data_IF_976896721996
#
_entry.id   IF_976896721996
#
_cell.length_a   1.000
_cell.length_b   1.000
_cell.length_c   1.000
_cell.angle_alpha   90.00
_cell.angle_beta   90.00
_cell.angle_gamma   90.00
#
_symmetry.space_group_name_H-M   'P 1'
#
loop_
_entity.id
_entity.type
_entity.pdbx_description
1 polymer ?
#
# COMPACT_ATOMS: atom_id res chain seq x y z
N UNK A 1 -10.12 1.43 25.25
CA UNK A 1 -10.47 -0.45 25.56
C UNK A 1 -11.34 -0.50 26.52
N UNK A 2 -12.45 -1.03 26.53
CA UNK A 2 -13.58 -1.37 27.21
C UNK A 2 -13.18 -2.47 28.71
N UNK A 3 -12.60 -2.64 28.94
CA UNK A 3 -11.52 -3.27 29.87
C UNK A 3 -12.46 -4.78 30.50
N UNK A 4 -13.01 -5.31 29.35
CA UNK A 4 -14.09 -6.39 29.57
C UNK A 4 -12.98 -7.93 29.21
N UNK A 5 -12.68 -8.61 30.08
CA UNK A 5 -11.64 -10.04 29.78
C UNK A 5 -13.03 -11.02 30.12
N UNK A 6 -13.17 -11.97 29.20
CA UNK A 6 -13.81 -13.07 28.95
C UNK A 6 -12.75 -14.10 29.13
N UNK A 7 -12.74 -14.90 30.27
CA UNK A 7 -11.99 -15.63 30.82
C UNK A 7 -12.86 -17.42 30.50
N UNK A 8 -12.15 -17.90 29.88
CA UNK A 8 -12.67 -19.69 29.50
C UNK A 8 -11.70 -20.42 30.41
N UNK A 9 -12.01 -21.34 31.39
CA UNK A 9 -11.35 -22.40 32.05
C UNK A 9 -11.62 -23.53 31.03
N UNK A 10 -10.75 -24.22 30.79
CA UNK A 10 -10.76 -25.52 30.33
C UNK A 10 -10.48 -26.34 31.22
N UNK A 11 -10.86 -27.30 31.77
CA UNK A 11 -10.95 -28.01 32.79
C UNK A 11 -11.15 -29.63 32.06
N UNK A 12 -9.84 -30.20 32.63
CA UNK A 12 -9.49 -31.45 31.80
C UNK A 12 -10.32 -32.55 32.43
N UNK A 13 -10.31 -32.95 31.54
CA UNK A 13 -10.94 -34.49 31.61
C UNK A 13 -11.29 -35.88 30.14
N UNK A 14 -10.62 -35.14 29.16
CA UNK A 14 -10.33 -36.45 28.52
C UNK A 14 -9.16 -36.43 27.32
N UNK A 15 -8.15 -37.01 28.14
CA UNK A 15 -6.52 -37.43 27.22
C UNK A 15 -6.91 -38.35 25.97
N UNK A 16 -6.71 -37.62 25.29
CA UNK A 16 -7.01 -38.74 23.60
C UNK A 16 -6.32 -39.88 23.69
N UNK A 17 -7.00 -40.87 23.82
CA UNK A 17 -6.00 -41.96 23.46
C UNK A 17 -4.64 -42.00 22.93
N UNK A 18 -3.44 -42.57 23.01
CA UNK A 18 -2.61 -42.70 22.17
C UNK A 18 -2.93 -43.19 20.86
N UNK A 19 -3.63 -43.87 20.30
CA UNK A 19 -4.16 -44.35 19.12
C UNK A 19 -4.45 -43.43 18.11
N UNK A 20 -6.14 -42.50 18.77
CA UNK A 20 -6.19 -41.42 18.23
C UNK A 20 -5.33 -40.20 18.49
N UNK A 21 -4.43 -40.14 18.94
CA UNK A 21 -3.28 -38.90 18.57
C UNK A 21 -2.51 -39.56 17.49
N UNK A 22 -1.89 -40.54 17.73
CA UNK A 22 -0.95 -41.16 16.23
C UNK A 22 -2.01 -41.04 15.09
N UNK A 23 -3.14 -41.69 15.02
CA UNK A 23 -4.30 -41.32 13.45
C UNK A 23 -4.11 -39.60 13.44
N UNK A 24 -4.64 -38.63 14.34
CA UNK A 24 -4.73 -37.31 14.94
C UNK A 24 -3.27 -37.27 13.38
N UNK A 25 -2.33 -37.06 14.20
CA UNK A 25 -0.74 -37.06 13.69
C UNK A 25 -1.03 -37.32 12.55
N UNK A 26 -1.14 -38.40 11.90
CA UNK A 26 -0.81 -38.82 10.35
C UNK A 26 -1.79 -37.81 9.34
N UNK A 27 -3.36 -37.72 10.05
CA UNK A 27 -3.67 -37.09 9.24
C UNK A 27 -3.60 -35.67 9.36
N UNK A 28 -2.79 -35.12 10.14
CA UNK A 28 -2.60 -33.78 9.79
C UNK A 28 -1.43 -33.81 8.77
N UNK A 29 -0.60 -34.65 9.20
CA UNK A 29 0.44 -34.72 7.69
C UNK A 29 0.06 -34.72 6.63
N UNK A 30 -0.88 -35.81 6.72
CA UNK A 30 -1.52 -35.95 4.98
C UNK A 30 -2.36 -34.90 4.45
N UNK A 31 -2.85 -33.90 5.16
CA UNK A 31 -3.70 -32.69 5.23
C UNK A 31 -3.10 -31.43 4.80
N UNK A 32 -1.82 -31.81 5.36
CA UNK A 32 -0.68 -30.50 5.94
C UNK A 32 -1.02 -29.54 4.50
N UNK A 33 -1.10 -29.90 3.39
CA UNK A 33 -0.98 -28.98 2.22
C UNK A 33 -2.14 -28.22 1.78
N UNK A 34 -3.37 -29.12 2.22
CA UNK A 34 -4.53 -28.72 1.74
C UNK A 34 -4.92 -27.47 3.02
N UNK A 35 -4.88 -27.96 4.62
CA UNK A 35 -4.80 -26.08 5.55
C UNK A 35 -3.86 -25.11 5.00
N UNK A 36 -2.75 -25.38 4.67
CA UNK A 36 -1.99 -24.86 4.00
C UNK A 36 -2.51 -23.61 2.94
N UNK A 37 -2.84 -23.94 1.80
CA UNK A 37 -3.31 -23.48 0.81
C UNK A 37 -5.49 -23.15 1.26
N UNK A 38 -5.76 -23.40 2.34
CA UNK A 38 -7.14 -22.81 2.76
C UNK A 38 -6.82 -21.67 3.84
N UNK A 39 -5.19 -21.78 4.06
CA UNK A 39 -5.09 -20.64 5.13
C UNK A 39 -4.50 -19.57 4.12
N UNK A 40 -3.92 -20.06 2.99
CA UNK A 40 -3.29 -18.69 1.86
C UNK A 40 -4.73 -18.06 1.44
N UNK A 41 -5.35 -19.03 1.01
CA UNK A 41 -6.55 -18.42 0.44
C UNK A 41 -7.18 -17.43 1.53
N UNK A 42 -7.40 -17.61 2.21
CA UNK A 42 -8.12 -16.97 3.52
C UNK A 42 -7.68 -15.82 3.62
N UNK A 43 -6.02 -15.76 3.92
CA UNK A 43 -4.87 -14.52 4.21
C UNK A 43 -5.48 -13.19 2.83
N UNK A 44 -5.50 -14.23 1.41
CA UNK A 44 -5.00 -13.39 0.30
C UNK A 44 -6.47 -12.94 0.39
N UNK A 45 -8.06 -13.11 1.11
CA UNK A 45 -9.20 -12.53 0.89
C UNK A 45 -9.25 -11.46 2.07
N UNK A 46 -8.23 -11.94 3.20
CA UNK A 46 -8.61 -10.75 4.13
C UNK A 46 -7.99 -9.64 4.12
N UNK A 47 -6.70 -9.51 2.80
CA UNK A 47 -5.74 -8.69 2.25
C UNK A 47 -6.56 -7.62 1.61
N UNK A 48 -7.47 -8.25 0.92
CA UNK A 48 -8.14 -7.70 -0.39
C UNK A 48 -9.19 -7.09 -0.12
N UNK A 49 -9.95 -7.55 0.81
CA UNK A 49 -11.10 -7.16 2.20
C UNK A 49 -10.48 -5.48 2.54
N UNK A 50 -9.30 -5.67 3.82
CA UNK A 50 -8.46 -4.44 3.74
C UNK A 50 -8.22 -3.85 2.92
N UNK A 51 -8.07 -3.78 2.24
CA UNK A 51 -7.75 -3.03 0.72
C UNK A 51 -8.56 -2.49 0.71
N UNK A 52 -9.84 -3.22 0.34
CA UNK A 52 -11.15 -2.51 -0.30
C UNK A 52 -11.86 -1.46 0.23
N UNK A 53 -11.76 -1.94 1.84
CA UNK A 53 -12.14 -0.88 2.62
C UNK A 53 -11.46 0.56 3.14
N UNK A 54 -9.82 0.30 2.96
CA UNK A 54 -8.84 1.47 2.89
C UNK A 54 -9.56 2.86 1.97
N UNK A 55 -9.78 1.97 0.74
CA UNK A 55 -9.76 2.93 -0.35
C UNK A 55 -11.16 3.06 -0.62
N UNK A 56 -12.15 2.78 0.12
CA UNK A 56 -13.33 2.69 0.28
C UNK A 56 -13.37 4.31 1.13
N UNK A 57 -12.38 4.08 2.44
CA UNK A 57 -12.31 5.27 3.40
C UNK A 57 -11.61 6.26 2.63
N UNK A 58 -10.70 5.91 1.80
CA UNK A 58 -9.48 7.06 1.12
C UNK A 58 -10.76 8.07 0.09
N UNK A 59 -11.43 7.18 -0.64
CA UNK A 59 -12.44 8.35 -1.36
C UNK A 59 -13.48 8.65 -0.93
N UNK A 60 -13.90 8.16 0.70
CA UNK A 60 -14.82 9.32 1.22
C UNK A 60 -14.38 10.50 1.79
N UNK A 61 -12.86 9.92 2.46
CA UNK A 61 -12.39 11.28 2.82
C UNK A 61 -11.65 12.45 1.99
N UNK A 62 -11.18 12.06 0.50
CA UNK A 62 -10.50 12.66 -0.57
C UNK A 62 -11.00 12.29 -1.86
N UNK A 63 -12.17 11.69 -2.14
CA UNK A 63 -12.51 11.64 -3.57
C UNK A 63 -12.66 12.73 -3.91
N UNK A 64 -12.95 13.30 -3.67
CA UNK A 64 -13.69 15.24 -3.89
C UNK A 64 -12.34 16.01 -4.60
N UNK A 65 -11.12 15.54 -3.95
CA UNK A 65 -9.85 16.40 -4.16
C UNK A 65 -9.19 15.19 -5.95
N UNK A 66 -9.35 14.34 -6.00
CA UNK A 66 -8.95 13.58 -6.92
C UNK A 66 -9.64 14.11 -8.43
N UNK A 67 -9.45 13.64 -9.60
CA UNK A 67 -9.65 14.39 -11.01
C UNK A 67 -10.48 13.26 -10.80
N UNK A 68 -11.18 13.42 -11.80
CA UNK A 68 -12.58 12.48 -12.21
C UNK A 68 -12.69 11.35 -12.65
N UNK A 69 -11.92 11.23 -13.50
CA UNK A 69 -11.22 9.95 -14.28
C UNK A 69 -10.37 8.81 -13.18
N UNK A 70 -9.77 9.28 -12.09
CA UNK A 70 -9.17 8.63 -11.13
C UNK A 70 -9.96 8.49 -10.64
N UNK A 71 -11.28 9.11 -10.21
CA UNK A 71 -11.75 8.51 -8.76
C UNK A 71 -12.93 7.30 -9.77
N UNK A 72 -13.40 7.71 -10.81
CA UNK A 72 -14.12 6.86 -11.33
C UNK A 72 -13.11 4.95 -11.89
N UNK A 73 -11.87 5.60 -12.32
CA UNK A 73 -11.01 4.53 -12.08
C UNK A 73 -10.86 3.29 -10.78
N UNK A 74 -10.84 4.50 -9.64
CA UNK A 74 -11.11 3.50 -8.64
C UNK A 74 -12.37 3.02 -8.17
N UNK A 75 -13.39 4.11 -8.72
CA UNK A 75 -14.63 2.94 -7.93
C UNK A 75 -15.09 1.67 -9.19
N UNK A 76 -14.31 1.78 -9.95
CA UNK A 76 -14.37 0.53 -11.29
C UNK A 76 -13.58 -0.08 -10.24
N UNK A 77 -12.17 -0.28 -10.06
CA UNK A 77 -11.80 -0.99 -9.48
C UNK A 77 -12.12 -1.94 -8.18
N UNK A 78 -12.72 -0.87 -7.35
CA UNK A 78 -13.49 -1.29 -6.21
C UNK A 78 -14.88 -1.79 -6.68
N UNK A 79 -15.27 -2.17 -8.02
CA UNK A 79 -16.33 -2.20 -8.23
C UNK A 79 -15.89 -3.85 -8.61
N UNK A 80 -14.99 -4.27 -9.39
CA UNK A 80 -14.55 -5.63 -9.21
C UNK A 80 -13.76 -6.43 -8.58
N UNK A 81 -13.36 -5.82 -7.30
CA UNK A 81 -12.41 -6.52 -6.21
C UNK A 81 -13.57 -7.12 -5.43
N UNK A 82 -14.89 -6.31 -5.35
CA UNK A 82 -16.13 -6.49 -4.18
C UNK A 82 -16.69 -7.57 -5.52
N UNK A 83 -16.88 -7.49 -6.45
CA UNK A 83 -17.27 -8.95 -7.25
C UNK A 83 -16.63 -9.94 -6.65
N UNK A 84 -15.65 -9.67 -7.18
CA UNK A 84 -13.92 -11.03 -6.78
C UNK A 84 -14.48 -11.48 -5.86
N UNK A 85 -14.68 -10.75 -4.44
CA UNK A 85 -14.95 -11.18 -2.95
C UNK A 85 -16.24 -11.75 -2.81
N UNK A 86 -16.95 -11.54 -3.92
CA UNK A 86 -18.19 -12.46 -3.92
C UNK A 86 -18.33 -13.52 -4.13
N UNK A 87 -17.37 -14.45 -4.48
CA UNK A 87 -16.69 -15.49 -5.48
C UNK A 87 -15.93 -15.97 -4.53
N UNK A 88 -15.17 -17.59 -4.72
CA UNK A 88 -14.33 -18.28 -4.56
C UNK A 88 -13.13 -18.47 -5.59
N UNK A 89 -13.29 -17.34 -6.23
CA UNK A 89 -12.03 -17.46 -6.90
C UNK A 89 -10.59 -16.77 -6.94
N UNK A 90 -9.37 -17.27 -6.41
CA UNK A 90 -8.90 -16.43 -5.22
C UNK A 90 -7.81 -15.82 -6.50
N UNK A 91 -7.70 -16.77 -7.61
CA UNK A 91 -6.76 -15.72 -8.42
C UNK A 91 -7.21 -14.51 -9.05
N UNK A 92 -8.41 -14.25 -9.20
CA UNK A 92 -9.78 -13.27 -9.48
C UNK A 92 -9.60 -12.20 -8.73
N UNK A 93 -9.49 -12.73 -7.33
CA UNK A 93 -9.24 -12.06 -6.23
C UNK A 93 -7.90 -11.07 -5.96
N UNK A 94 -7.07 -11.95 -6.00
CA UNK A 94 -5.52 -11.48 -6.88
C UNK A 94 -5.64 -10.25 -7.93
N UNK A 95 -5.75 -10.52 -9.04
CA UNK A 95 -6.02 -10.03 -10.01
C UNK A 95 -6.46 -8.85 -9.82
N UNK A 96 -7.87 -8.63 -9.16
CA UNK A 96 -8.70 -7.19 -9.10
C UNK A 96 -7.99 -6.66 -7.56
N UNK A 97 -7.29 -7.45 -7.43
CA UNK A 97 -6.84 -6.75 -5.81
C UNK A 97 -5.23 -5.77 -6.50
N UNK A 98 -3.88 -6.65 -6.97
CA UNK A 98 -3.48 -6.06 -7.86
C UNK A 98 -4.02 -4.62 -8.46
N UNK A 99 -5.10 -4.85 -9.53
CA UNK A 99 -5.10 -3.82 -10.39
C UNK A 99 -5.78 -2.55 -9.09
N UNK A 100 -6.36 -2.67 -7.87
CA UNK A 100 -7.35 -1.76 -7.15
C UNK A 100 -5.61 -0.90 -6.51
N UNK A 101 -4.80 -2.01 -6.05
CA UNK A 101 -3.53 -1.76 -5.36
C UNK A 101 -2.59 -0.91 -6.09
N UNK A 102 -2.97 -0.85 -7.47
CA UNK A 102 -2.10 -0.35 -9.00
C UNK A 102 -2.77 1.52 -8.45
N UNK A 103 -3.97 1.25 -9.16
CA UNK A 103 -4.55 2.73 -8.91
C UNK A 103 -4.94 3.32 -7.41
N UNK A 104 -4.67 2.84 -6.32
CA UNK A 104 -5.07 3.36 -5.63
C UNK A 104 -3.03 3.80 -4.85
N UNK A 105 -2.30 3.46 -5.69
CA UNK A 105 -0.91 4.27 -5.54
C UNK A 105 -0.81 5.52 -6.16
N UNK A 106 -1.09 5.44 -7.52
CA UNK A 106 -1.50 6.26 -8.82
C UNK A 106 -2.20 7.46 -8.31
N UNK A 107 -3.34 7.81 -7.18
CA UNK A 107 -4.34 8.13 -6.41
C UNK A 107 -3.69 8.94 -5.73
N UNK A 108 -2.91 8.06 -4.54
CA UNK A 108 -2.32 8.87 -3.83
C UNK A 108 -1.10 9.75 -4.18
N UNK A 109 -0.59 9.06 -4.81
CA UNK A 109 0.56 10.26 -5.28
C UNK A 109 -0.03 11.45 -5.73
N UNK A 110 -0.93 11.53 -6.76
CA UNK A 110 -1.63 12.69 -7.15
C UNK A 110 -1.82 13.63 -6.34
N UNK A 111 -2.81 12.65 -5.33
CA UNK A 111 -3.02 14.06 -3.95
C UNK A 111 -2.06 14.64 -3.54
N UNK A 112 -0.83 14.00 -3.51
CA UNK A 112 -0.13 14.33 -2.76
C UNK A 112 0.87 15.36 -3.25
N UNK A 113 1.25 15.21 -4.38
CA UNK A 113 1.51 16.34 -5.35
C UNK A 113 0.67 17.18 -5.36
N UNK A 114 -0.79 17.26 -5.23
CA UNK A 114 -1.69 18.29 -5.41
C UNK A 114 -1.62 19.16 -4.08
N UNK A 115 -1.15 18.34 -2.77
CA UNK A 115 -1.26 18.92 -1.58
C UNK A 115 -0.13 19.38 -1.82
N UNK A 116 1.18 19.33 -1.97
CA UNK A 116 2.39 20.53 -2.09
C UNK A 116 2.27 21.44 -3.19
N UNK A 117 1.52 21.15 -3.98
CA UNK A 117 1.14 22.44 -4.88
C UNK A 117 0.26 23.45 -4.11
N UNK A 118 -0.28 23.22 -3.72
CA UNK A 118 -1.41 24.23 -2.56
C UNK A 118 -1.36 24.46 -1.38
N UNK A 119 -0.30 23.88 -0.85
CA UNK A 119 0.50 24.37 0.42
C UNK A 119 1.65 25.22 -0.03
N UNK A 120 2.16 25.35 -1.22
CA UNK A 120 3.02 25.97 -2.07
C UNK A 120 2.26 27.56 -3.10
N UNK A 121 1.69 27.99 -2.12
CA UNK A 121 0.99 29.39 -2.79
C UNK A 121 1.94 30.50 -2.05
N UNK A 122 1.82 31.81 -3.30
CA UNK A 122 3.24 32.65 -3.50
C UNK A 122 4.23 33.22 -2.53
N UNK A 123 5.19 33.20 -1.67
CA UNK A 123 6.05 34.46 -1.47
C UNK A 123 7.42 34.12 -1.78
N UNK A 124 7.99 35.08 -2.50
CA UNK A 124 8.63 36.24 -2.13
C UNK A 124 9.90 35.88 -3.81
N UNK A 125 9.78 36.85 -4.54
CA UNK A 125 10.96 37.29 -5.04
C UNK A 125 11.47 38.65 -4.16
N UNK A 126 12.65 37.93 -4.31
CA UNK A 126 14.06 38.83 -4.57
C UNK A 126 15.23 38.37 -4.41
N UNK A 127 16.33 39.22 -4.60
CA UNK A 127 17.06 38.72 -5.91
C UNK A 127 18.63 38.46 -5.16
N UNK A 128 19.60 37.83 -6.27
CA UNK A 128 20.67 38.30 -6.28
C UNK A 128 21.80 38.92 -5.70
N UNK A 129 23.01 38.14 -5.82
CA UNK A 129 24.37 38.88 -5.74
C UNK A 129 25.65 37.83 -4.20
N UNK A 130 26.03 37.09 -4.26
CA UNK A 130 27.73 36.82 -4.97
C UNK A 130 28.57 36.97 -4.23
N UNK A 131 29.28 36.66 -4.05
CA UNK A 131 30.94 36.97 -3.97
C UNK A 131 31.59 35.76 -2.37
N UNK A 132 31.21 34.30 -2.75
CA UNK A 132 32.71 33.81 -2.55
C UNK A 132 33.90 34.71 -2.99
N UNK A 133 34.94 34.32 -1.98
CA UNK A 133 36.34 34.37 -2.89
C UNK A 133 37.16 33.06 -1.86
N UNK A 134 38.04 32.45 -2.87
CA UNK A 134 39.23 31.67 -2.28
C UNK A 134 38.90 30.10 -1.74
N UNK A 135 39.69 29.53 -2.12
CA UNK A 135 40.80 29.05 -2.95
C UNK A 135 41.13 27.76 -3.56
N UNK A 136 40.80 26.70 -4.68
CA UNK A 136 41.46 25.43 -4.45
C UNK A 136 42.54 25.81 -4.02
N UNK A 137 43.08 24.61 -3.34
CA UNK A 137 44.21 23.74 -3.40
C UNK A 137 43.63 22.26 -2.45
N UNK A 138 43.98 21.04 -2.49
CA UNK A 138 44.56 20.21 -2.18
C UNK A 138 44.31 20.79 -0.65
N UNK A 139 43.57 20.10 0.42
CA UNK A 139 42.95 20.92 1.72
C UNK A 139 43.22 22.37 1.39
N UNK A 140 42.15 22.74 1.42
CA UNK A 140 41.42 24.06 1.27
C UNK A 140 39.65 24.83 0.21
N UNK A 141 39.75 25.41 1.04
CA UNK A 141 38.70 26.20 1.13
C UNK A 141 37.17 26.18 0.73
N UNK A 142 35.84 26.31 1.76
CA UNK A 142 34.78 26.96 1.19
C UNK A 142 33.32 26.63 0.44
N UNK A 143 32.29 26.15 1.94
CA UNK A 143 31.41 26.68 1.47
C UNK A 143 29.79 26.86 0.70
N UNK A 144 28.85 26.34 1.12
CA UNK A 144 27.75 26.99 0.67
C UNK A 144 26.63 27.09 -0.16
N UNK A 145 25.55 26.20 0.07
CA UNK A 145 24.27 26.69 -0.40
C UNK A 145 23.94 26.27 -1.33
N UNK A 146 22.23 25.93 -1.67
CA UNK A 146 21.62 25.71 -3.06
C UNK A 146 21.29 24.91 -4.05
N UNK A 147 20.05 24.53 -4.55
CA UNK A 147 19.25 23.64 -5.58
C UNK A 147 19.37 22.27 -5.61
N UNK A 148 18.59 21.66 -5.10
CA UNK A 148 17.49 21.09 -5.53
C UNK A 148 17.99 20.43 -7.10
N UNK A 149 18.12 19.24 -6.76
CA UNK A 149 18.59 18.30 -8.12
C UNK A 149 17.22 17.57 -8.47
N UNK A 150 16.13 18.21 -9.36
CA UNK A 150 15.14 17.69 -9.90
C UNK A 150 15.58 16.74 -11.17
N UNK A 151 15.86 15.96 -11.64
CA UNK A 151 15.96 14.91 -13.00
C UNK A 151 15.09 14.89 -13.65
N UNK A 152 14.94 15.93 -15.09
CA UNK A 152 14.35 16.24 -15.85
C UNK A 152 15.17 15.25 -16.85
N UNK A 153 14.95 13.64 -17.06
CA UNK A 153 15.31 13.45 -18.15
C UNK A 153 14.36 14.11 -19.59
N UNK A 154 15.45 14.81 -20.12
CA UNK A 154 14.60 15.36 -21.77
C UNK A 154 14.31 14.73 -22.68
N UNK A 155 13.28 14.42 -23.34
CA UNK A 155 13.03 13.28 -24.41
C UNK A 155 13.55 14.27 -25.56
N UNK A 156 14.78 13.87 -26.33
CA UNK A 156 15.50 14.41 -27.37
C UNK A 156 14.19 13.97 -28.26
N UNK A 157 13.27 15.07 -28.84
CA UNK A 157 12.54 14.81 -30.79
C UNK A 157 13.39 14.81 -31.09
N UNK A 158 14.02 13.79 -31.83
CA UNK A 158 14.81 13.32 -33.68
C UNK A 158 14.15 14.22 -34.76
N UNK A 159 14.55 15.11 -34.86
CA UNK A 159 14.36 15.96 -35.90
C UNK A 159 15.32 17.51 -36.64
N UNK A 160 16.27 16.82 -37.88
CA UNK A 160 16.84 16.93 -38.96
C UNK A 160 18.02 15.79 -40.11
#
# INVERSE_FOLDING_TARGET
>A
GTGKEQKMTITGGSSLPKDDIERMRRDAEEHADEDKRRRDDAETRNVAEALQWQTEKFLAESGDKLPAENRDQLNEALGELRSALGGQDIDKIKAAHEKLAQVSQQAGSLLYSQQQAEQGGPAGEQPGGQAGPGAGATGGAQAGGADDVVDAEIVDEDKK
#
